data_IF_120101365380
#
_entry.id   IF_120101365380
#
_cell.length_a   1.000
_cell.length_b   1.000
_cell.length_c   1.000
_cell.angle_alpha   90.00
_cell.angle_beta   90.00
_cell.angle_gamma   90.00
#
_symmetry.space_group_name_H-M   'P 1'
#
loop_
_entity.id
_entity.type
_entity.pdbx_description
1 polymer ?
#
# COMPACT_ATOMS: atom_id res chain seq x y z
N UNK A 1 -3.51 -9.36 -5.03
CA UNK A 1 -3.40 -8.37 -4.74
C UNK A 1 -4.56 -7.88 -3.59
N UNK A 2 -5.03 -7.87 -4.15
CA UNK A 2 -6.51 -6.48 -4.01
C UNK A 2 -7.67 -7.84 -2.89
N UNK A 3 -7.55 -7.09 -1.83
CA UNK A 3 -8.51 -8.41 -0.95
C UNK A 3 -7.90 -9.16 0.26
N UNK A 4 -6.54 -8.87 -0.04
CA UNK A 4 -5.45 -9.32 0.95
C UNK A 4 -4.49 -8.67 1.38
N UNK A 5 -3.38 -8.05 0.91
CA UNK A 5 -2.47 -7.53 1.15
C UNK A 5 -2.60 -5.75 0.62
N UNK A 6 -3.62 -5.08 -0.27
CA UNK A 6 -3.99 -3.93 -0.79
C UNK A 6 -5.59 -4.23 -0.22
N UNK A 7 -6.67 -3.05 -0.26
CA UNK A 7 -7.93 -2.82 -0.10
C UNK A 7 -8.54 -3.40 -1.42
N UNK A 8 -9.67 -3.99 -1.64
CA UNK A 8 -10.23 -3.99 -3.02
C UNK A 8 -10.84 -2.83 -3.44
N UNK A 9 -10.66 -2.20 -4.47
CA UNK A 9 -11.31 -0.89 -5.06
C UNK A 9 -12.66 -1.93 -5.70
N UNK A 10 -13.38 -1.19 -5.84
CA UNK A 10 -14.80 -1.43 -5.86
C UNK A 10 -15.68 -0.56 -7.20
N UNK A 11 -14.87 0.46 -7.19
CA UNK A 11 -14.63 1.52 -8.59
C UNK A 11 -14.21 2.29 -8.14
N UNK A 12 -14.38 3.48 -9.45
CA UNK A 12 -14.36 5.03 -9.20
C UNK A 12 -15.00 5.78 -9.69
N UNK A 13 -15.01 7.12 -9.85
CA UNK A 13 -16.37 8.14 -10.57
C UNK A 13 -16.11 8.93 -10.48
N UNK A 14 -16.96 10.17 -10.37
CA UNK A 14 -17.03 11.22 -10.03
C UNK A 14 -18.48 12.01 -9.20
N UNK A 15 -18.06 12.77 -8.25
CA UNK A 15 -19.19 13.06 -7.21
C UNK A 15 -20.26 13.85 -7.70
N UNK A 16 -21.13 14.21 -8.32
CA UNK A 16 -22.62 14.82 -8.65
C UNK A 16 -22.94 15.43 -7.71
N UNK A 17 -22.57 16.86 -7.31
CA UNK A 17 -23.27 17.37 -6.10
C UNK A 17 -24.32 18.25 -6.43
N UNK A 18 -25.63 18.28 -6.83
CA UNK A 18 -27.05 18.72 -7.43
C UNK A 18 -27.35 20.09 -6.85
N UNK A 19 -26.74 20.70 -6.00
CA UNK A 19 -27.05 21.94 -5.09
C UNK A 19 -26.08 22.56 -5.46
N UNK A 20 -25.16 22.68 -5.88
CA UNK A 20 -24.22 23.90 -6.18
C UNK A 20 -23.39 24.03 -7.80
N UNK A 21 -23.64 25.00 -8.52
CA UNK A 21 -22.59 25.18 -9.28
C UNK A 21 -21.27 25.42 -9.38
N UNK A 22 -20.34 24.08 -8.81
CA UNK A 22 -18.85 23.92 -8.61
C UNK A 22 -18.24 23.89 -9.61
N UNK A 23 -17.41 23.94 -9.68
CA UNK A 23 -16.07 24.35 -10.92
C UNK A 23 -15.61 23.02 -11.08
N UNK A 24 -15.70 22.26 -10.29
CA UNK A 24 -14.92 21.04 -10.12
C UNK A 24 -16.18 19.84 -9.86
N UNK A 25 -16.28 19.01 -10.64
CA UNK A 25 -16.05 17.20 -10.30
C UNK A 25 -15.14 16.56 -9.43
N UNK A 26 -15.41 16.11 -7.95
CA UNK A 26 -13.97 15.02 -7.69
C UNK A 26 -14.15 14.01 -8.03
N UNK A 27 -13.01 13.69 -8.17
CA UNK A 27 -13.27 12.23 -8.42
C UNK A 27 -13.15 11.73 -7.23
N UNK A 28 -14.02 10.30 -7.34
CA UNK A 28 -13.98 9.38 -5.67
C UNK A 28 -13.55 7.17 -6.40
N UNK A 29 -13.02 7.30 -5.25
CA UNK A 29 -12.99 6.01 -5.11
C UNK A 29 -13.84 5.09 -4.08
N UNK A 30 -14.57 3.81 -4.09
CA UNK A 30 -15.15 3.66 -3.17
C UNK A 30 -14.21 1.78 -3.11
N UNK A 31 -13.84 1.99 -1.76
CA UNK A 31 -12.55 1.20 -1.50
C UNK A 31 -13.67 0.11 -0.15
N UNK A 32 -12.60 -1.24 -0.25
CA UNK A 32 -12.91 -2.18 0.87
C UNK A 32 -12.96 -0.87 2.24
N UNK A 33 -13.63 -0.91 2.95
CA UNK A 33 -13.68 -0.81 4.80
C UNK A 33 -13.04 -1.79 5.55
N UNK A 34 -11.79 -1.43 5.88
CA UNK A 34 -10.80 -2.19 6.42
C UNK A 34 -11.25 -1.49 7.95
N UNK A 35 -12.10 -2.69 8.49
CA UNK A 35 -12.31 -2.41 9.82
C UNK A 35 -11.52 -2.65 11.39
N UNK A 36 -11.59 -2.34 12.59
CA UNK A 36 -10.42 -2.38 13.46
C UNK A 36 -8.86 -2.30 13.24
N UNK A 37 -8.80 -1.02 12.23
CA UNK A 37 -7.27 -1.37 11.98
C UNK A 37 -6.43 -0.72 12.52
N UNK A 38 -5.24 -0.69 12.83
CA UNK A 38 -4.35 0.23 13.09
C UNK A 38 -3.03 0.49 12.18
N UNK A 39 -2.60 1.73 12.01
CA UNK A 39 -1.38 1.96 11.12
C UNK A 39 -0.11 1.42 12.02
N UNK A 40 1.10 1.07 11.23
CA UNK A 40 2.39 0.11 11.56
C UNK A 40 2.92 0.89 13.02
N UNK A 41 2.59 2.52 13.26
CA UNK A 41 3.44 3.07 14.05
C UNK A 41 2.22 2.74 15.43
N UNK A 42 1.24 2.54 15.22
CA UNK A 42 0.33 2.60 16.66
C UNK A 42 -0.29 1.39 16.70
N UNK A 43 0.21 -0.32 16.33
CA UNK A 43 0.11 -1.23 16.56
C UNK A 43 1.11 -1.82 17.45
N UNK A 44 0.65 -2.94 18.36
CA UNK A 44 1.86 -3.46 19.34
C UNK A 44 2.12 -4.28 18.64
N UNK A 45 3.65 -4.35 18.51
CA UNK A 45 4.13 -5.33 17.78
C UNK A 45 4.51 -6.80 18.07
N UNK A 46 4.04 -7.20 19.11
CA UNK A 46 4.10 -8.40 20.18
C UNK A 46 2.85 -9.41 19.22
N UNK A 47 1.65 -8.72 18.41
CA UNK A 47 0.26 -9.47 18.39
C UNK A 47 0.50 -9.40 16.90
N UNK A 48 1.72 -9.18 15.89
CA UNK A 48 1.90 -9.19 14.71
C UNK A 48 2.14 -10.18 14.49
N UNK A 49 1.87 -11.27 13.68
CA UNK A 49 2.61 -12.27 13.16
C UNK A 49 3.30 -11.93 12.16
N UNK A 50 4.78 -13.01 11.91
CA UNK A 50 6.30 -12.74 10.82
C UNK A 50 5.47 -13.01 9.43
N UNK A 51 4.62 -14.07 9.67
CA UNK A 51 3.81 -14.15 7.79
C UNK A 51 3.03 -12.83 7.33
N UNK A 52 2.82 -11.74 7.46
CA UNK A 52 2.56 -10.83 8.12
C UNK A 52 3.30 -9.78 7.27
N UNK A 53 4.04 -9.46 7.89
CA UNK A 53 5.63 -9.23 7.46
C UNK A 53 5.65 -9.31 5.98
N UNK A 54 5.91 -11.28 6.16
CA UNK A 54 6.46 -11.73 4.36
C UNK A 54 5.44 -11.09 3.92
N UNK A 55 4.13 -11.16 3.99
CA UNK A 55 3.25 -11.03 3.10
C UNK A 55 3.11 -9.90 2.15
N UNK A 56 3.45 -8.48 3.41
CA UNK A 56 3.67 -7.43 2.88
C UNK A 56 4.81 -7.22 1.77
N UNK A 57 6.61 -7.86 2.62
CA UNK A 57 7.44 -7.86 1.34
C UNK A 57 7.39 -8.30 -0.10
N UNK A 58 6.41 -9.73 -0.12
CA UNK A 58 6.14 -10.24 -1.29
C UNK A 58 5.09 -9.18 -1.91
N UNK A 59 4.72 -8.02 -1.19
CA UNK A 59 3.39 -7.29 -2.08
C UNK A 59 4.42 -6.23 -2.50
N UNK A 60 5.28 -5.79 -1.39
CA UNK A 60 6.04 -4.82 -2.00
C UNK A 60 7.39 -5.04 -3.49
N UNK A 61 7.49 -6.63 -3.70
CA UNK A 61 7.93 -7.17 -4.68
C UNK A 61 7.11 -6.99 -5.98
N UNK A 62 5.92 -7.63 -5.77
CA UNK A 62 4.95 -7.73 -6.65
C UNK A 62 4.61 -6.44 -7.31
N UNK A 63 4.16 -5.53 -6.41
CA UNK A 63 4.12 -4.18 -6.98
C UNK A 63 4.85 -3.61 -8.44
N UNK A 64 6.06 -4.13 -8.28
CA UNK A 64 7.58 -3.29 -9.43
C UNK A 64 7.39 -4.32 -10.79
N UNK A 65 7.18 -6.11 -10.51
CA UNK A 65 6.57 -7.12 -11.47
C UNK A 65 4.92 -6.49 -12.17
N UNK A 66 4.34 -5.64 -11.62
CA UNK A 66 2.91 -5.89 -12.33
C UNK A 66 2.96 -4.13 -12.34
N UNK A 67 4.06 -3.45 -13.05
CA UNK A 67 4.47 -1.99 -13.29
C UNK A 67 3.97 -1.23 -12.80
N UNK A 68 4.17 -1.46 -11.36
CA UNK A 68 3.41 -0.33 -10.34
C UNK A 68 4.76 -0.19 -8.91
N UNK A 69 5.05 1.73 -9.31
CA UNK A 69 5.53 1.69 -7.93
C UNK A 69 4.74 2.33 -6.74
N UNK A 70 4.85 2.32 -5.17
CA UNK A 70 3.65 2.74 -4.61
C UNK A 70 4.78 4.35 -4.25
N UNK A 71 6.30 4.27 -3.71
CA UNK A 71 6.87 5.51 -3.54
C UNK A 71 6.73 5.82 -2.13
N UNK A 72 5.25 6.20 -1.46
CA UNK A 72 4.97 6.46 -0.16
C UNK A 72 4.76 5.48 0.51
N UNK A 73 5.51 4.69 0.82
CA UNK A 73 5.46 3.32 1.78
C UNK A 73 5.90 3.94 3.43
N UNK A 74 5.06 4.33 3.99
CA UNK A 74 5.45 4.76 5.21
C UNK A 74 4.62 4.35 6.53
N UNK A 75 4.79 4.53 7.43
CA UNK A 75 3.91 3.53 9.12
C UNK A 75 2.42 3.91 8.71
N UNK A 76 2.13 4.87 8.44
CA UNK A 76 0.53 5.30 7.98
C UNK A 76 0.04 4.44 6.92
N UNK A 77 0.82 4.49 5.66
CA UNK A 77 -0.05 3.96 4.26
C UNK A 77 -0.09 1.87 4.98
N UNK A 78 0.74 1.55 5.73
CA UNK A 78 1.00 0.39 6.37
C UNK A 78 -0.18 0.20 7.42
N UNK A 79 -1.48 -0.80 7.12
CA UNK A 79 -2.49 -1.20 8.41
C UNK A 79 -2.46 -2.49 8.44
N UNK A 80 -2.71 -3.34 9.46
CA UNK A 80 -2.33 -4.20 10.57
C UNK A 80 -4.57 -4.00 10.96
N UNK A 81 -4.77 -5.27 10.69
CA UNK A 81 -6.41 -5.77 10.98
C UNK A 81 -6.63 -7.09 11.43
N UNK A 82 -7.55 -7.45 12.13
CA UNK A 82 -7.94 -6.38 13.26
C UNK A 82 -6.88 -5.78 14.06
N UNK A 83 -6.72 -4.95 15.10
CA UNK A 83 -6.24 -4.53 15.77
C UNK A 83 -5.41 -5.57 16.90
N UNK A 84 -6.22 -5.89 17.70
CA UNK A 84 -5.84 -6.67 18.77
C UNK A 84 -5.36 -8.02 18.61
N UNK A 85 -5.58 -8.80 17.46
CA UNK A 85 -5.33 -9.81 16.92
C UNK A 85 -5.11 -9.80 15.17
N UNK A 86 -4.14 -8.96 14.52
CA UNK A 86 -3.49 -8.62 12.98
C UNK A 86 -4.03 -10.31 12.84
N UNK A 87 -4.92 -10.56 11.84
CA UNK A 87 -4.73 -11.70 10.47
C UNK A 87 -4.39 -11.13 9.07
N UNK A 88 -4.42 -9.87 8.74
CA UNK A 88 -4.41 -9.43 7.72
C UNK A 88 -3.50 -7.96 8.05
N UNK A 89 -2.79 -7.75 6.91
CA UNK A 89 -2.04 -6.48 6.48
C UNK A 89 -1.98 -5.76 5.23
N UNK A 90 -2.58 -4.53 5.47
CA UNK A 90 -2.66 -3.99 3.88
C UNK A 90 -1.75 -2.57 3.54
N UNK A 91 -1.55 -2.34 2.46
CA UNK A 91 -0.88 -1.12 2.19
C UNK A 91 -1.99 -0.28 1.24
N UNK A 92 -2.05 0.87 1.77
CA UNK A 92 -3.07 2.05 1.42
C UNK A 92 -2.05 3.10 0.63
N UNK A 93 -3.33 4.08 0.30
CA UNK A 93 -2.36 5.30 -0.14
C UNK A 93 -1.74 5.17 -1.60
N UNK A 94 -2.02 4.77 -2.77
CA UNK A 94 -1.38 5.29 -3.94
C UNK A 94 -1.40 5.99 -4.34
N UNK A 95 -1.87 7.49 -4.00
CA UNK A 95 -1.61 8.44 -4.53
C UNK A 95 -0.76 8.68 -5.13
N UNK A 96 0.56 8.83 -4.41
CA UNK A 96 2.01 8.81 -5.16
C UNK A 96 2.47 8.17 -5.90
N UNK A 97 1.73 7.05 -6.44
CA UNK A 97 2.26 5.47 -7.07
C UNK A 97 2.64 6.00 -8.62
N UNK A 98 3.01 5.49 -9.23
CA UNK A 98 3.48 5.79 -10.74
C UNK A 98 3.38 4.07 -11.18
N UNK A 99 2.69 4.09 -12.27
CA UNK A 99 2.42 2.99 -13.62
C UNK A 99 3.58 3.00 -14.39
N UNK A 100 4.25 1.61 -14.68
CA UNK A 100 4.81 1.44 -16.31
C UNK A 100 3.66 1.67 -17.57
N UNK A 101 4.25 2.67 -18.27
CA UNK A 101 3.44 3.23 -19.35
C UNK A 101 4.15 2.21 -20.31
N UNK A 102 3.09 1.93 -21.70
CA UNK A 102 2.84 0.39 -22.28
C UNK A 102 4.47 0.66 -23.07
N UNK A 103 4.84 1.96 -23.57
CA UNK A 103 6.15 1.92 -24.34
C UNK A 103 7.20 2.18 -23.53
N UNK A 104 6.82 1.90 -22.41
CA UNK A 104 8.32 1.93 -21.52
C UNK A 104 9.42 1.29 -22.13
N UNK A 105 10.63 1.91 -21.69
CA UNK A 105 12.06 1.45 -22.00
C UNK A 105 12.21 0.30 -20.91
N UNK A 106 12.84 -0.62 -20.73
CA UNK A 106 12.43 -1.98 -19.53
C UNK A 106 13.59 -0.98 -18.66
N UNK A 107 15.03 -0.63 -19.34
CA UNK A 107 16.03 -0.21 -18.81
C UNK A 107 15.57 1.05 -17.80
N UNK A 108 14.54 2.06 -18.52
CA UNK A 108 13.84 3.16 -17.73
C UNK A 108 13.24 2.65 -16.15
N UNK A 109 12.38 1.42 -17.04
CA UNK A 109 11.24 0.83 -15.35
C UNK A 109 12.24 0.33 -14.35
N UNK A 110 13.40 -0.14 -15.28
CA UNK A 110 14.24 -0.87 -13.90
C UNK A 110 14.97 -0.11 -12.90
N UNK A 111 15.47 1.54 -13.58
CA UNK A 111 15.88 2.42 -13.05
C UNK A 111 14.52 2.79 -11.95
N UNK A 112 13.33 3.31 -12.14
CA UNK A 112 12.36 3.33 -11.70
C UNK A 112 12.36 2.43 -10.20
N UNK A 113 12.04 0.83 -10.46
CA UNK A 113 11.94 0.29 -9.71
C UNK A 113 13.32 0.47 -8.70
N UNK A 114 14.49 0.68 -9.20
CA UNK A 114 15.84 0.78 -7.85
C UNK A 114 15.68 2.35 -7.36
N UNK A 115 15.13 3.27 -7.93
CA UNK A 115 14.63 4.31 -7.46
C UNK A 115 13.91 4.91 -6.27
N UNK A 116 12.52 4.22 -6.61
CA UNK A 116 11.36 4.16 -5.76
C UNK A 116 11.74 2.82 -4.40
N UNK A 117 12.26 1.90 -4.34
CA UNK A 117 12.92 1.33 -3.89
C UNK A 117 12.11 0.79 -2.62
N UNK A 118 10.85 0.86 -3.14
CA UNK A 118 9.57 0.07 -2.24
C UNK A 118 9.94 -1.42 -1.17
N UNK A 119 10.19 -2.16 -2.01
CA UNK A 119 10.93 -3.52 -1.09
C UNK A 119 12.01 -3.20 -0.29
N UNK A 120 12.55 -2.47 -0.52
CA UNK A 120 14.11 -2.02 1.15
C UNK A 120 13.03 -0.69 1.62
N UNK A 121 12.29 -0.04 1.46
CA UNK A 121 11.65 0.84 2.25
C UNK A 121 10.42 -0.01 3.12
N UNK A 122 9.84 -0.73 2.67
CA UNK A 122 8.68 -1.82 3.24
C UNK A 122 9.89 -2.26 4.58
N UNK A 123 11.15 -2.90 4.11
CA UNK A 123 11.73 -3.95 5.10
C UNK A 123 12.53 -3.36 6.33
N UNK A 124 12.89 -1.74 5.91
CA UNK A 124 13.53 -0.97 7.06
C UNK A 124 12.38 -0.77 7.68
N UNK A 125 10.82 -0.04 7.22
CA UNK A 125 9.66 0.05 8.26
C UNK A 125 9.52 -1.16 8.78
N UNK A 126 9.24 -2.53 8.79
CA UNK A 126 9.39 -3.63 9.11
C UNK A 126 10.17 -3.85 10.63
N UNK A 127 11.49 -3.58 9.77
CA UNK A 127 12.37 -3.81 10.88
C UNK A 127 12.17 -2.70 12.48
N UNK A 128 12.02 -1.80 11.52
CA UNK A 128 12.06 -0.18 13.10
C UNK A 128 10.91 -0.58 13.85
N UNK A 129 9.39 -0.82 13.01
CA UNK A 129 8.43 -1.00 13.88
C UNK A 129 8.03 -1.99 14.65
N UNK A 130 8.69 -3.74 13.55
CA UNK A 130 7.98 -4.46 14.29
C UNK A 130 9.56 -5.47 14.94
N UNK A 131 10.47 -4.46 14.59
CA UNK A 131 12.25 -5.74 15.05
C UNK A 131 12.10 -6.83 13.93
N UNK A 132 11.69 -6.70 12.94
CA UNK A 132 11.84 -8.29 11.76
C UNK A 132 13.42 -7.95 11.38
N UNK A 133 14.04 -8.33 11.31
CA UNK A 133 15.54 -8.29 11.13
C UNK A 133 15.77 -8.97 9.52
N UNK A 134 15.53 -10.44 9.40
CA UNK A 134 15.70 -11.45 8.94
C UNK A 134 14.76 -11.55 7.24
N UNK A 135 14.11 -10.05 7.18
CA UNK A 135 13.12 -10.42 6.20
C UNK A 135 13.88 -9.29 5.03
N UNK A 136 14.71 -9.02 5.06
CA UNK A 136 15.19 -8.16 4.40
C UNK A 136 16.68 -8.96 3.01
#
# INVERSE_FOLDING_TARGET
LQGNTIPRCFGSGTRSLASERRAISPHVLLLEYIQDAKCLEDIDPSVVDRSLGLALMKTARRFGELGVVHTDLNSSNILFAPAARPTRAVVIDFADSGVREEDEDSDYWAETLRQARDFRVMGSRLKRYLGMTDLL
#
